data_IF_348132515667
#
_entry.id   IF_348132515667
#
_cell.length_a   1.000
_cell.length_b   1.000
_cell.length_c   1.000
_cell.angle_alpha   90.00
_cell.angle_beta   90.00
_cell.angle_gamma   90.00
#
_symmetry.space_group_name_H-M   'P 1'
#
loop_
_entity.id
_entity.type
_entity.pdbx_description
1 polymer ?
#
# COMPACT_ATOMS: atom_id res chain seq x y z
N UNK A 1 -34.77 65.83 -36.81
CA UNK A 1 -34.35 66.56 -35.35
C UNK A 1 -33.64 65.24 -34.29
N UNK A 2 -32.39 64.55 -34.72
CA UNK A 2 -31.16 65.03 -34.93
C UNK A 2 -31.48 65.85 -33.05
N UNK A 3 -30.76 64.83 -32.02
CA UNK A 3 -29.53 64.35 -31.96
C UNK A 3 -29.33 63.28 -30.60
N UNK A 4 -28.23 62.46 -30.81
CA UNK A 4 -26.74 61.41 -30.34
C UNK A 4 -27.18 61.93 -28.62
N UNK A 5 -26.39 60.77 -28.68
CA UNK A 5 -25.20 59.93 -27.45
C UNK A 5 -24.16 61.49 -26.66
N UNK A 6 -24.44 60.50 -25.54
CA UNK A 6 -22.67 60.78 -25.27
C UNK A 6 -22.11 60.14 -24.35
N UNK A 7 -21.37 59.49 -23.67
CA UNK A 7 -20.34 58.48 -23.40
C UNK A 7 -19.87 59.23 -22.39
N UNK A 8 -18.84 58.46 -21.55
CA UNK A 8 -17.77 58.61 -20.39
C UNK A 8 -18.07 59.39 -18.99
N UNK A 9 -17.40 59.24 -18.21
CA UNK A 9 -16.59 58.68 -17.34
C UNK A 9 -16.70 58.32 -15.52
N UNK A 10 -16.02 57.49 -14.94
CA UNK A 10 -16.02 57.55 -13.54
C UNK A 10 -14.69 56.55 -13.64
N UNK A 11 -13.85 56.68 -13.02
CA UNK A 11 -12.42 55.08 -12.86
C UNK A 11 -12.06 55.16 -11.21
N UNK A 12 -11.83 54.02 -11.15
CA UNK A 12 -10.94 53.48 -10.48
C UNK A 12 -10.64 52.16 -10.01
N UNK A 13 -9.85 51.38 -10.65
CA UNK A 13 -8.11 51.07 -10.36
C UNK A 13 -8.12 50.33 -8.89
N UNK A 14 -8.18 49.36 -8.88
CA UNK A 14 -7.49 48.20 -8.29
C UNK A 14 -6.31 46.67 -9.17
N UNK A 15 -5.34 46.70 -9.53
CA UNK A 15 -4.37 46.22 -10.21
C UNK A 15 -3.75 44.85 -8.85
N UNK A 16 -3.25 43.54 -9.19
CA UNK A 16 -1.86 43.19 -8.41
C UNK A 16 -2.81 41.68 -7.72
N UNK A 17 -3.25 40.58 -8.22
CA UNK A 17 -1.95 39.58 -8.85
C UNK A 17 -1.59 38.29 -7.50
N UNK A 18 -1.30 37.26 -7.86
CA UNK A 18 -0.55 36.02 -7.21
C UNK A 18 -1.79 35.41 -6.53
N UNK A 19 -1.45 34.13 -6.44
CA UNK A 19 -0.65 33.02 -7.09
C UNK A 19 -1.18 32.15 -8.02
N UNK A 20 -0.65 31.51 -9.22
CA UNK A 20 -1.27 30.38 -9.74
C UNK A 20 -0.84 29.23 -9.14
N UNK A 21 -1.55 28.19 -9.16
CA UNK A 21 -1.38 26.98 -8.54
C UNK A 21 -0.25 26.27 -9.56
N UNK A 22 0.89 26.44 -9.42
CA UNK A 22 2.10 25.44 -10.15
C UNK A 22 1.94 24.43 -10.10
N UNK A 23 1.40 23.98 -10.84
CA UNK A 23 1.30 22.28 -11.53
C UNK A 23 2.83 22.19 -11.31
N UNK A 24 3.07 21.56 -10.39
CA UNK A 24 5.00 21.23 -10.45
C UNK A 24 4.60 19.27 -11.23
N UNK A 25 4.67 19.88 -12.69
CA UNK A 25 4.91 18.95 -13.52
C UNK A 25 6.47 18.62 -13.77
N UNK A 26 7.02 17.39 -13.04
CA UNK A 26 8.30 17.33 -13.85
C UNK A 26 8.74 17.51 -14.74
N UNK A 27 9.42 18.07 -15.19
CA UNK A 27 10.08 19.25 -16.59
C UNK A 27 10.76 17.89 -16.93
N UNK A 28 10.15 16.97 -17.63
CA UNK A 28 11.12 15.99 -18.65
C UNK A 28 12.13 17.17 -19.42
N UNK A 29 13.28 17.27 -19.01
CA UNK A 29 14.01 17.93 -19.40
C UNK A 29 14.85 16.93 -20.79
N UNK A 30 13.87 17.54 -22.14
CA UNK A 30 14.22 16.47 -23.12
C UNK A 30 15.79 16.86 -23.69
N UNK A 31 16.41 17.73 -23.42
CA UNK A 31 17.64 18.66 -24.05
C UNK A 31 18.87 17.35 -22.72
N UNK A 32 18.53 16.61 -22.06
CA UNK A 32 19.49 16.08 -20.94
C UNK A 32 19.36 14.93 -21.00
N UNK A 33 20.69 13.95 -20.83
CA UNK A 33 21.19 12.90 -21.25
C UNK A 33 20.13 11.90 -20.32
N UNK A 34 19.43 10.81 -20.51
CA UNK A 34 17.97 10.12 -19.67
C UNK A 34 18.38 8.68 -19.90
N UNK A 35 18.31 7.86 -18.96
CA UNK A 35 17.96 6.46 -18.59
C UNK A 35 16.79 5.78 -18.56
N UNK A 36 16.41 4.63 -19.45
CA UNK A 36 15.40 3.57 -19.13
C UNK A 36 16.14 2.14 -18.96
N UNK A 37 15.45 1.85 -17.35
CA UNK A 37 15.71 0.46 -17.23
C UNK A 37 14.27 -0.38 -17.14
N UNK A 38 14.40 -1.84 -17.79
CA UNK A 38 13.40 -2.53 -18.15
C UNK A 38 13.96 -3.85 -17.89
N UNK A 39 13.09 -4.27 -17.23
CA UNK A 39 13.08 -5.99 -17.26
C UNK A 39 13.06 -6.91 -18.14
N UNK A 40 13.34 -8.19 -18.17
CA UNK A 40 12.81 -8.91 -19.30
C UNK A 40 11.49 -9.56 -18.36
N UNK A 41 11.45 -9.45 -17.61
CA UNK A 41 9.49 -10.03 -17.39
C UNK A 41 9.14 -8.66 -16.59
N UNK A 42 7.71 -8.14 -16.98
CA UNK A 42 7.12 -6.65 -17.28
C UNK A 42 6.86 -6.70 -15.50
N UNK A 43 6.47 -7.64 -14.50
CA UNK A 43 6.34 -8.13 -13.05
C UNK A 43 7.66 -7.42 -12.13
N UNK A 44 8.73 -8.21 -12.89
CA UNK A 44 10.10 -8.25 -12.29
C UNK A 44 9.86 -9.65 -11.42
N UNK A 45 9.71 -10.46 -12.09
CA UNK A 45 9.31 -11.73 -11.14
C UNK A 45 10.01 -12.93 -12.05
N UNK A 46 10.87 -13.32 -12.06
CA UNK A 46 11.44 -14.76 -12.78
C UNK A 46 11.49 -15.50 -11.91
N UNK A 47 12.47 -16.91 -12.76
CA UNK A 47 12.69 -18.11 -12.51
C UNK A 47 14.39 -18.33 -11.82
N UNK A 48 15.48 -18.95 -12.68
CA UNK A 48 16.78 -18.74 -11.72
C UNK A 48 17.17 -17.58 -11.88
N UNK A 49 17.42 -16.98 -12.87
CA UNK A 49 17.96 -15.62 -12.97
C UNK A 49 17.00 -14.88 -13.88
N UNK A 50 17.16 -13.20 -13.29
CA UNK A 50 17.45 -11.95 -14.48
C UNK A 50 17.83 -11.55 -14.93
N UNK A 51 17.24 -11.01 -15.94
CA UNK A 51 17.30 -10.16 -17.25
C UNK A 51 16.70 -8.75 -17.21
N UNK A 52 17.95 -8.11 -17.61
CA UNK A 52 17.54 -6.24 -17.64
C UNK A 52 18.01 -5.76 -19.01
N UNK A 53 17.37 -5.03 -19.71
CA UNK A 53 17.82 -4.04 -20.31
C UNK A 53 18.45 -2.72 -20.29
N UNK A 54 19.03 -2.03 -19.88
CA UNK A 54 19.58 -0.14 -19.84
C UNK A 54 19.48 0.38 -20.86
N UNK A 55 18.65 1.15 -21.47
CA UNK A 55 18.67 2.05 -22.40
C UNK A 55 19.19 3.62 -21.70
N UNK A 56 20.62 3.84 -22.63
CA UNK A 56 20.77 5.48 -22.06
C UNK A 56 20.59 6.38 -23.23
N UNK A 57 19.91 7.36 -23.73
CA UNK A 57 19.57 8.16 -24.42
C UNK A 57 20.66 9.72 -24.21
N UNK A 58 21.75 10.00 -25.57
CA UNK A 58 22.28 10.40 -25.35
C UNK A 58 21.78 11.69 -26.55
N UNK A 59 20.65 12.66 -25.96
CA UNK A 59 20.36 13.86 -26.61
C UNK A 59 21.81 15.23 -27.20
N UNK A 60 22.59 14.69 -26.34
CA UNK A 60 23.74 15.86 -27.15
C UNK A 60 24.28 16.13 -28.29
N UNK A 61 25.26 17.23 -28.35
CA UNK A 61 26.38 17.00 -29.90
C UNK A 61 27.69 16.06 -29.28
N UNK A 62 27.87 15.63 -28.21
CA UNK A 62 28.94 15.42 -27.33
C UNK A 62 29.09 13.37 -27.18
N UNK A 63 30.04 12.83 -27.77
CA UNK A 63 29.91 11.32 -27.66
C UNK A 63 30.13 10.84 -26.30
N UNK A 64 29.64 10.34 -25.47
CA UNK A 64 29.51 9.50 -24.16
C UNK A 64 29.99 8.28 -24.09
N UNK A 65 31.17 8.12 -23.33
CA UNK A 65 32.16 6.63 -23.37
C UNK A 65 31.89 6.90 -21.38
N UNK A 66 31.91 5.32 -21.45
CA UNK A 66 32.26 5.21 -19.60
C UNK A 66 31.55 3.42 -19.49
N UNK A 67 30.94 3.45 -18.22
CA UNK A 67 30.20 2.02 -17.59
C UNK A 67 28.57 2.34 -16.80
N UNK A 68 28.00 1.16 -17.24
CA UNK A 68 27.20 1.15 -16.83
C UNK A 68 27.19 -0.05 -15.66
N UNK A 69 26.95 -0.24 -14.76
CA UNK A 69 27.28 -1.40 -13.16
C UNK A 69 25.70 -2.01 -13.01
N UNK A 70 25.91 -2.84 -12.06
CA UNK A 70 24.64 -3.14 -11.48
C UNK A 70 25.68 -3.22 -9.97
N UNK A 71 24.46 -3.47 -8.75
CA UNK A 71 25.13 -4.07 -7.43
C UNK A 71 23.87 -4.74 -7.41
N UNK A 72 23.98 -5.91 -6.59
CA UNK A 72 22.37 -6.79 -6.32
C UNK A 72 22.61 -6.36 -4.66
N UNK A 73 21.57 -6.28 -3.97
CA UNK A 73 21.73 -6.55 -2.87
C UNK A 73 19.92 -7.32 -1.93
N UNK A 74 20.51 -7.92 -0.98
CA UNK A 74 19.40 -8.17 0.22
C UNK A 74 19.89 -7.84 1.71
N UNK A 75 18.35 -7.49 2.65
CA UNK A 75 18.67 -6.76 4.15
C UNK A 75 19.86 -6.31 4.09
N UNK A 76 20.07 -5.21 3.02
CA UNK A 76 21.08 -4.11 3.33
C UNK A 76 22.19 -4.79 2.98
N UNK A 77 22.44 -6.67 2.83
CA UNK A 77 24.37 -6.54 2.42
C UNK A 77 24.14 -6.61 0.94
N UNK A 78 25.23 -6.54 0.52
CA UNK A 78 25.97 -6.57 -1.29
C UNK A 78 25.47 -8.30 -1.60
N UNK A 79 24.99 -8.88 -2.78
CA UNK A 79 25.25 -9.48 -3.32
C UNK A 79 26.21 -10.10 -4.31
N UNK A 80 26.19 -9.58 -4.82
CA UNK A 80 26.84 -9.54 -6.91
C UNK A 80 26.71 -8.33 -7.30
N UNK A 81 27.85 -7.91 -8.37
CA UNK A 81 28.01 -6.65 -8.74
C UNK A 81 28.32 -7.14 -9.97
N UNK A 82 28.74 -6.72 -11.13
CA UNK A 82 28.72 -6.62 -12.61
C UNK A 82 29.00 -5.08 -13.52
N UNK A 83 29.09 -5.14 -14.64
CA UNK A 83 29.36 -4.06 -15.26
C UNK A 83 29.75 -4.07 -16.59
N UNK A 84 29.31 -3.62 -17.46
CA UNK A 84 29.87 -3.63 -18.96
C UNK A 84 30.29 -2.00 -19.46
N UNK A 85 31.17 -2.26 -20.14
CA UNK A 85 31.63 -0.63 -21.03
C UNK A 85 30.72 -0.11 -22.01
N UNK A 86 30.88 1.26 -22.20
CA UNK A 86 29.55 2.06 -22.61
C UNK A 86 29.79 2.62 -23.66
N UNK A 87 29.49 3.32 -24.84
CA UNK A 87 30.02 4.17 -25.59
C UNK A 87 28.29 4.55 -26.52
N UNK A 88 28.16 5.30 -26.64
CA UNK A 88 27.08 6.23 -27.14
C UNK A 88 27.06 7.68 -27.74
N UNK A 89 26.82 7.45 -28.80
CA UNK A 89 27.13 8.19 -30.22
C UNK A 89 26.31 10.26 -29.79
N UNK A 90 26.83 10.95 -29.98
CA UNK A 90 26.18 12.24 -30.67
C UNK A 90 24.36 12.15 -31.26
N UNK A 91 23.61 12.43 -30.25
CA UNK A 91 21.89 12.42 -31.16
C UNK A 91 21.62 11.02 -31.05
N UNK A 92 21.70 9.82 -29.92
CA UNK A 92 21.78 8.63 -30.24
C UNK A 92 21.34 8.03 -28.76
N UNK A 93 21.17 6.49 -28.88
CA UNK A 93 20.68 5.65 -27.98
C UNK A 93 22.03 4.83 -27.70
N UNK A 94 22.35 4.23 -26.60
CA UNK A 94 22.53 2.91 -26.53
C UNK A 94 21.82 1.26 -25.47
N UNK A 95 21.54 0.33 -26.19
CA UNK A 95 20.57 -0.32 -25.32
C UNK A 95 21.88 -1.38 -24.95
N UNK A 96 21.68 -1.82 -23.70
CA UNK A 96 23.14 -2.78 -22.89
C UNK A 96 21.89 -3.63 -22.43
N UNK A 97 22.36 -4.81 -22.65
CA UNK A 97 21.47 -6.17 -21.87
C UNK A 97 22.41 -6.57 -21.01
N UNK A 98 21.34 -7.06 -19.85
CA UNK A 98 22.28 -7.67 -18.52
C UNK A 98 21.67 -9.05 -18.47
N UNK A 99 22.61 -9.95 -18.50
CA UNK A 99 22.16 -11.18 -18.06
C UNK A 99 22.35 -11.23 -16.58
N UNK A 100 21.61 -11.12 -15.11
CA UNK A 100 22.14 -11.23 -13.97
C UNK A 100 22.22 -12.97 -13.20
N UNK A 101 23.52 -13.01 -12.51
CA UNK A 101 23.65 -14.17 -12.06
C UNK A 101 22.50 -15.45 -11.70
N UNK A 102 22.87 -16.27 -11.77
CA UNK A 102 21.58 -17.00 -10.78
C UNK A 102 21.57 -16.82 -9.49
N UNK A 103 20.05 -16.76 -8.63
CA UNK A 103 20.10 -16.51 -7.29
C UNK A 103 19.30 -17.03 -6.61
N UNK A 104 18.77 -17.19 -5.33
CA UNK A 104 18.38 -17.99 -4.46
C UNK A 104 16.90 -17.56 -4.84
N UNK A 105 15.45 -18.13 -4.45
CA UNK A 105 14.33 -17.85 -4.16
C UNK A 105 13.80 -16.42 -2.82
N UNK A 106 13.67 -15.42 -3.85
CA UNK A 106 13.55 -14.38 -2.75
C UNK A 106 13.26 -12.65 -3.56
N UNK A 107 13.24 -11.57 -2.56
CA UNK A 107 13.28 -10.80 -3.07
C UNK A 107 14.32 -9.59 -2.79
N UNK A 108 15.11 -9.46 -3.98
CA UNK A 108 16.25 -8.27 -4.19
C UNK A 108 16.11 -6.99 -4.77
N UNK A 109 17.05 -6.00 -4.04
CA UNK A 109 17.21 -4.59 -4.67
C UNK A 109 18.19 -4.74 -5.46
N UNK A 110 17.93 -3.87 -6.54
CA UNK A 110 18.88 -3.86 -7.73
C UNK A 110 19.10 -2.32 -8.23
N UNK A 111 20.23 -2.27 -7.96
CA UNK A 111 20.78 -0.51 -8.37
C UNK A 111 21.57 -0.57 -9.50
N UNK A 112 21.20 -0.16 -10.73
CA UNK A 112 21.98 0.38 -12.00
C UNK A 112 22.34 1.72 -12.09
N UNK A 113 23.75 1.49 -11.78
CA UNK A 113 24.82 3.23 -12.13
C UNK A 113 25.18 2.99 -13.42
N UNK A 114 24.98 4.20 -14.06
CA UNK A 114 25.45 4.97 -15.42
C UNK A 114 26.54 6.03 -14.81
N UNK A 115 27.59 5.24 -15.18
CA UNK A 115 28.82 6.76 -15.31
C UNK A 115 29.26 6.80 -16.17
N UNK A 116 28.98 8.23 -17.12
CA UNK A 116 29.43 8.26 -18.62
C UNK A 116 30.15 10.11 -18.27
N UNK A 117 31.16 10.18 -18.91
CA UNK A 117 31.78 11.13 -19.71
C UNK A 117 31.00 12.56 -18.71
N UNK A 118 29.61 12.89 -18.83
CA UNK A 118 29.06 13.90 -19.05
C UNK A 118 27.37 13.86 -17.71
N UNK A 119 27.64 12.82 -17.39
CA UNK A 119 26.55 12.00 -16.74
C UNK A 119 26.76 10.60 -15.83
N UNK A 120 25.89 10.45 -14.57
CA UNK A 120 26.26 9.48 -13.36
C UNK A 120 24.74 9.59 -13.17
N UNK A 121 24.14 8.81 -12.73
CA UNK A 121 23.04 8.57 -11.86
C UNK A 121 22.88 6.60 -11.65
N UNK A 122 22.09 6.71 -10.37
CA UNK A 122 21.54 5.33 -10.00
C UNK A 122 20.25 5.20 -9.96
N UNK A 123 20.10 4.30 -10.90
CA UNK A 123 18.68 3.98 -11.04
C UNK A 123 17.90 2.22 -9.84
N UNK A 124 17.12 2.46 -8.99
CA UNK A 124 16.95 1.51 -7.69
C UNK A 124 15.48 0.85 -8.10
N UNK A 125 15.99 -0.49 -8.49
CA UNK A 125 14.78 -1.28 -8.74
C UNK A 125 14.41 -3.12 -7.83
N UNK A 126 13.12 -3.21 -7.13
CA UNK A 126 13.43 -4.62 -6.64
C UNK A 126 12.62 -5.60 -7.64
N UNK A 127 13.65 -6.67 -7.70
CA UNK A 127 12.84 -7.74 -8.51
C UNK A 127 12.39 -8.93 -7.37
N UNK A 128 11.67 -10.14 -7.67
CA UNK A 128 12.14 -11.57 -7.15
C UNK A 128 12.50 -12.36 -7.83
N UNK A 129 12.85 -13.52 -7.31
CA UNK A 129 13.34 -14.83 -7.93
C UNK A 129 12.68 -15.99 -7.20
N UNK A 130 11.65 -16.50 -8.36
CA UNK A 130 11.19 -17.63 -7.35
C UNK A 130 10.20 -17.27 -6.16
N UNK A 131 9.53 -16.50 -6.03
CA UNK A 131 8.76 -15.85 -5.10
C UNK A 131 8.01 -16.94 -4.43
N UNK A 132 7.41 -18.01 -5.21
CA UNK A 132 6.77 -18.59 -4.75
C UNK A 132 7.35 -20.31 -4.33
N UNK A 133 8.33 -20.44 -4.50
CA UNK A 133 9.62 -20.78 -3.87
C UNK A 133 9.81 -20.59 -2.27
N UNK A 134 9.55 -19.17 -1.76
CA UNK A 134 9.86 -18.80 -0.53
C UNK A 134 8.88 -19.38 0.89
N UNK A 135 9.42 -20.02 1.71
CA UNK A 135 9.80 -20.76 2.63
C UNK A 135 9.97 -20.43 3.97
N UNK A 136 9.46 -20.73 5.37
CA UNK A 136 9.51 -20.05 6.52
C UNK A 136 10.69 -20.56 6.70
N UNK A 137 11.60 -19.93 7.37
CA UNK A 137 12.75 -20.94 8.41
C UNK A 137 12.48 -21.54 9.23
N UNK A 138 11.64 -21.01 9.96
CA UNK A 138 10.52 -21.28 11.48
C UNK A 138 9.62 -22.41 11.18
N UNK A 139 10.17 -23.63 11.82
CA UNK A 139 8.99 -25.01 12.08
C UNK A 139 7.67 -23.97 13.17
N UNK A 140 6.54 -24.43 13.21
CA UNK A 140 5.53 -25.00 13.99
C UNK A 140 6.52 -24.77 15.21
N UNK A 141 6.22 -24.33 16.47
CA UNK A 141 6.63 -25.16 17.90
C UNK A 141 6.05 -25.56 18.09
N UNK A 142 7.14 -26.72 19.06
CA UNK A 142 6.21 -27.81 19.54
C UNK A 142 4.97 -27.58 20.05
N UNK A 143 4.72 -26.85 20.73
CA UNK A 143 3.61 -26.68 21.86
C UNK A 143 2.79 -25.62 20.70
N UNK A 144 2.49 -25.48 19.89
CA UNK A 144 2.13 -24.77 19.29
C UNK A 144 0.20 -25.20 19.59
N UNK A 145 0.19 -26.35 19.30
CA UNK A 145 -1.74 -26.59 19.13
C UNK A 145 -1.97 -26.83 20.67
N UNK A 146 -1.40 -26.91 21.54
CA UNK A 146 -1.28 -26.71 23.24
C UNK A 146 -1.73 -25.37 23.42
N UNK A 147 -1.11 -24.34 22.85
CA UNK A 147 -0.84 -23.03 23.49
C UNK A 147 -2.53 -22.34 22.50
N UNK A 148 -2.55 -23.01 21.41
CA UNK A 148 -4.12 -22.57 21.13
C UNK A 148 -5.34 -23.13 21.63
N UNK A 149 -5.09 -24.22 21.87
CA UNK A 149 -6.35 -25.36 23.03
C UNK A 149 -6.23 -24.73 23.96
N UNK A 150 -5.34 -24.36 24.82
CA UNK A 150 -5.70 -23.33 25.86
C UNK A 150 -5.79 -21.87 25.74
N UNK A 151 -5.87 -21.07 25.28
CA UNK A 151 -6.19 -19.94 24.46
C UNK A 151 -7.90 -19.99 24.37
N UNK A 152 -8.32 -21.16 23.65
CA UNK A 152 -9.85 -21.40 23.19
C UNK A 152 -10.20 -21.89 24.30
N UNK A 153 -9.77 -22.50 24.95
CA UNK A 153 -10.62 -22.85 26.30
C UNK A 153 -10.85 -21.95 27.41
N UNK A 154 -9.78 -21.30 27.86
CA UNK A 154 -9.82 -19.94 28.37
C UNK A 154 -11.20 -18.73 27.98
N UNK A 155 -11.16 -18.72 26.34
CA UNK A 155 -12.05 -18.15 26.22
C UNK A 155 -13.28 -18.76 25.91
N UNK A 156 -13.83 -19.52 25.69
CA UNK A 156 -14.86 -20.43 26.56
C UNK A 156 -15.49 -20.75 27.14
N UNK A 157 -14.83 -20.37 28.30
CA UNK A 157 -15.36 -20.08 29.78
C UNK A 157 -15.53 -18.64 29.85
N UNK A 158 -15.21 -17.71 29.54
CA UNK A 158 -15.82 -16.33 29.38
C UNK A 158 -17.87 -16.33 28.93
N UNK A 159 -18.69 -16.40 29.41
CA UNK A 159 -19.66 -15.69 28.86
C UNK A 159 -20.11 -14.74 28.49
N UNK A 160 -20.39 -14.75 27.19
CA UNK A 160 -20.34 -13.44 25.88
C UNK A 160 -21.10 -12.39 26.16
N UNK A 161 -22.35 -12.80 27.37
CA UNK A 161 -23.10 -11.01 27.34
C UNK A 161 -23.64 -11.09 26.60
N UNK A 162 -24.07 -11.27 25.14
CA UNK A 162 -24.04 -10.50 23.72
C UNK A 162 -25.03 -9.78 24.00
N UNK A 163 -24.93 -8.12 23.54
CA UNK A 163 -25.93 -7.35 23.48
C UNK A 163 -26.17 -7.05 22.07
N UNK A 164 -27.56 -6.74 21.73
CA UNK A 164 -27.61 -6.12 20.45
C UNK A 164 -28.40 -4.61 20.70
N UNK A 165 -27.95 -3.51 19.73
CA UNK A 165 -28.80 -2.52 20.58
C UNK A 165 -29.17 -1.48 18.78
N UNK A 166 -30.29 -1.22 18.66
CA UNK A 166 -30.56 -0.99 17.33
C UNK A 166 -30.03 0.63 16.86
N UNK A 167 -29.80 0.60 15.71
CA UNK A 167 -29.10 2.38 15.65
C UNK A 167 -29.64 3.42 14.55
N UNK A 168 -31.15 3.61 14.89
CA UNK A 168 -31.80 3.87 13.89
C UNK A 168 -31.22 5.06 12.76
N UNK A 169 -30.69 6.32 13.73
CA UNK A 169 -29.87 7.10 13.17
C UNK A 169 -29.13 6.50 12.24
N UNK A 170 -28.10 5.53 12.37
CA UNK A 170 -27.57 4.91 11.27
C UNK A 170 -27.76 3.94 10.20
N UNK A 171 -29.77 3.62 10.08
CA UNK A 171 -29.63 3.28 8.60
C UNK A 171 -29.54 3.98 7.70
N UNK A 172 -29.35 3.41 6.59
CA UNK A 172 -29.91 3.48 5.11
C UNK A 172 -31.37 2.89 4.79
N UNK A 173 -31.45 3.15 3.62
CA UNK A 173 -33.13 2.81 2.79
C UNK A 173 -33.01 1.44 2.67
N UNK A 174 -31.74 0.98 2.87
CA UNK A 174 -31.74 -0.49 2.39
C UNK A 174 -31.38 -1.20 3.50
N UNK A 175 -30.64 -0.77 4.52
CA UNK A 175 -30.03 -1.73 5.60
C UNK A 175 -31.00 -0.85 7.38
N UNK A 176 -30.76 -1.57 7.82
CA UNK A 176 -31.25 -1.71 9.18
C UNK A 176 -29.43 -1.95 9.95
N UNK A 177 -29.07 -0.87 10.90
CA UNK A 177 -27.84 -1.23 11.51
C UNK A 177 -28.18 -0.97 12.92
N UNK A 178 -27.11 -1.77 13.70
CA UNK A 178 -26.75 -2.63 15.40
C UNK A 178 -25.77 -2.62 15.82
N UNK A 179 -26.14 -1.92 17.26
CA UNK A 179 -24.41 -2.31 17.81
C UNK A 179 -24.48 -3.36 18.43
N UNK A 180 -23.78 -3.81 18.30
CA UNK A 180 -23.25 -5.03 19.01
C UNK A 180 -22.24 -5.18 20.06
N UNK A 181 -21.96 -5.73 21.28
CA UNK A 181 -21.39 -5.80 22.43
C UNK A 181 -21.25 -7.43 22.94
N UNK A 182 -19.83 -7.60 23.22
CA UNK A 182 -19.89 -9.11 23.74
C UNK A 182 -18.43 -9.29 24.60
N UNK A 183 -18.66 -10.23 25.56
CA UNK A 183 -17.57 -9.79 26.22
C UNK A 183 -16.26 -11.52 25.79
N UNK A 184 -14.91 -10.65 25.64
CA UNK A 184 -14.11 -11.81 25.15
C UNK A 184 -13.06 -12.15 26.12
N UNK A 185 -11.71 -12.76 25.62
CA UNK A 185 -10.81 -13.17 26.63
C UNK A 185 -10.66 -12.57 27.52
N UNK A 186 -10.23 -12.52 29.13
CA UNK A 186 -9.77 -11.44 30.16
C UNK A 186 -11.10 -10.53 30.55
N UNK A 187 -12.24 -11.09 29.91
CA UNK A 187 -13.80 -10.64 29.76
C UNK A 187 -13.45 -9.24 29.81
N UNK A 188 -12.88 -8.83 28.42
CA UNK A 188 -13.28 -7.22 27.67
C UNK A 188 -14.04 -7.22 26.80
N UNK A 189 -14.37 -5.96 26.84
CA UNK A 189 -15.76 -5.44 26.10
C UNK A 189 -15.26 -5.47 24.78
N UNK A 190 -15.67 -6.22 23.89
CA UNK A 190 -15.85 -5.80 22.31
C UNK A 190 -17.05 -5.81 21.73
N UNK A 191 -16.97 -4.72 21.12
CA UNK A 191 -18.06 -3.91 20.21
C UNK A 191 -18.25 -3.82 18.52
N UNK A 192 -19.10 -3.93 17.66
CA UNK A 192 -19.16 -4.08 16.39
C UNK A 192 -20.44 -3.42 16.12
N UNK A 193 -20.61 -3.56 14.76
CA UNK A 193 -21.70 -3.47 13.95
C UNK A 193 -22.46 -4.20 13.24
N UNK A 194 -23.83 -4.41 13.32
CA UNK A 194 -24.36 -5.45 12.37
C UNK A 194 -25.49 -4.59 11.41
N UNK A 195 -25.00 -4.79 10.20
CA UNK A 195 -26.15 -4.39 9.30
C UNK A 195 -27.29 -5.75 8.77
N UNK A 196 -28.24 -5.61 8.50
CA UNK A 196 -29.54 -6.26 8.17
C UNK A 196 -29.93 -5.71 6.74
N UNK A 197 -30.15 -6.49 5.89
CA UNK A 197 -31.25 -6.09 4.82
C UNK A 197 -32.63 -5.58 5.52
N UNK A 198 -32.60 -3.83 5.11
CA UNK A 198 -34.12 -3.55 5.81
C UNK A 198 -35.76 -3.96 5.10
N UNK A 199 -35.60 -4.72 4.26
CA UNK A 199 -36.60 -5.98 3.66
C UNK A 199 -36.58 -7.27 3.96
N UNK A 200 -35.21 -7.68 5.15
CA UNK A 200 -35.44 -9.13 5.34
C UNK A 200 -36.52 -9.89 6.04
N UNK A 201 -37.11 -10.01 5.78
CA UNK A 201 -38.14 -11.27 6.32
C UNK A 201 -37.63 -12.66 7.50
N UNK A 202 -38.47 -12.00 8.48
CA UNK A 202 -38.02 -13.10 9.90
C UNK A 202 -37.54 -14.95 9.42
N UNK A 203 -38.42 -15.11 8.37
CA UNK A 203 -38.18 -16.65 8.18
C UNK A 203 -36.93 -16.45 7.01
N UNK A 204 -36.07 -15.33 6.57
CA UNK A 204 -35.54 -15.88 6.04
C UNK A 204 -34.11 -16.05 6.64
N UNK A 205 -33.03 -16.90 6.14
CA UNK A 205 -31.79 -16.92 6.56
C UNK A 205 -30.80 -16.23 5.40
N UNK A 206 -29.97 -15.57 6.18
CA UNK A 206 -28.99 -14.70 5.28
C UNK A 206 -27.68 -15.42 5.41
N UNK A 207 -27.26 -15.34 4.64
CA UNK A 207 -25.16 -15.64 4.96
C UNK A 207 -24.70 -13.99 5.76
N UNK A 208 -23.73 -14.72 6.28
CA UNK A 208 -22.68 -13.46 7.26
C UNK A 208 -21.76 -13.24 6.63
N UNK A 209 -21.22 -12.09 6.60
CA UNK A 209 -19.75 -11.58 6.08
C UNK A 209 -19.48 -10.65 7.55
N UNK A 210 -17.80 -11.46 8.03
CA UNK A 210 -17.51 -10.90 8.88
C UNK A 210 -16.34 -9.78 8.30
N UNK A 211 -16.13 -8.72 8.33
CA UNK A 211 -15.62 -7.90 8.41
C UNK A 211 -14.51 -7.63 9.89
N UNK A 212 -12.86 -7.30 9.82
CA UNK A 212 -12.15 -7.06 10.38
C UNK A 212 -11.36 -5.74 10.39
N UNK A 213 -11.35 -4.82 10.99
CA UNK A 213 -10.57 -3.94 10.92
C UNK A 213 -8.68 -4.42 10.43
N UNK A 214 -8.34 -3.23 9.53
CA UNK A 214 -6.74 -3.25 9.28
C UNK A 214 -6.44 -2.63 10.96
N UNK A 215 -4.79 -2.51 10.90
CA UNK A 215 -4.59 -2.03 12.05
C UNK A 215 -4.73 -0.59 12.67
N UNK A 216 -5.07 -0.53 14.11
CA UNK A 216 -5.94 0.53 15.15
C UNK A 216 -6.99 1.76 13.79
N UNK A 217 -7.86 0.96 12.87
CA UNK A 217 -8.33 0.85 12.07
C UNK A 217 -9.46 0.88 12.97
N UNK A 218 -10.78 2.38 12.73
CA UNK A 218 -11.90 1.90 13.25
C UNK A 218 -13.14 1.88 12.44
N UNK A 219 -13.53 0.18 12.40
CA UNK A 219 -14.45 -0.56 11.07
C UNK A 219 -15.79 0.45 12.13
N UNK A 220 -16.43 1.13 10.60
CA UNK A 220 -17.86 1.61 10.87
C UNK A 220 -18.81 0.48 10.18
N UNK A 221 -20.01 0.40 10.45
CA UNK A 221 -21.15 -0.47 10.06
C UNK A 221 -20.92 -0.23 8.43
N UNK A 222 -20.84 -1.74 7.53
CA UNK A 222 -20.68 -1.40 6.24
C UNK A 222 -22.33 -2.20 5.76
N UNK A 223 -22.35 -1.03 4.52
CA UNK A 223 -24.22 -0.92 4.59
C UNK A 223 -24.55 -1.75 2.49
N UNK A 224 -23.86 -2.08 2.35
CA UNK A 224 -23.26 -2.60 0.69
C UNK A 224 -24.63 -2.84 0.21
N UNK A 225 -24.79 -2.98 -1.16
CA UNK A 225 -26.34 -3.17 -1.81
C UNK A 225 -26.92 -5.00 -1.82
N UNK A 226 -26.12 -5.99 -0.93
CA UNK A 226 -26.17 -7.56 -1.30
C UNK A 226 -27.10 -7.38 -0.12
N UNK A 227 -28.68 -7.86 -0.99
CA UNK A 227 -29.85 -7.53 -0.22
C UNK A 227 -30.21 -9.40 0.60
N UNK A 228 -29.23 -9.97 0.35
CA UNK A 228 -28.80 -11.39 0.67
C UNK A 228 -27.88 -11.67 1.84
N UNK A 229 -26.83 -10.84 2.28
CA UNK A 229 -26.38 -10.67 3.39
C UNK A 229 -26.79 -9.74 4.31
N UNK A 230 -26.07 -10.54 5.65
CA UNK A 230 -25.96 -9.93 7.24
C UNK A 230 -24.21 -9.10 6.85
N UNK A 231 -23.68 -8.40 7.05
CA UNK A 231 -22.69 -7.82 7.41
C UNK A 231 -22.48 -7.69 9.36
N UNK A 232 -21.11 -8.47 9.96
CA UNK A 232 -20.91 -8.09 10.83
C UNK A 232 -19.87 -7.17 10.57
N UNK A 233 -19.43 -5.80 11.01
CA UNK A 233 -18.22 -5.46 11.05
C UNK A 233 -17.56 -5.05 12.58
N UNK A 234 -16.29 -6.08 13.13
CA UNK A 234 -16.63 -6.43 14.37
C UNK A 234 -14.81 -5.66 14.97
N UNK A 235 -15.06 -4.82 15.68
CA UNK A 235 -13.62 -4.43 15.88
C UNK A 235 -12.74 -4.89 17.36
N UNK A 236 -11.65 -5.39 16.61
CA UNK A 236 -10.99 -6.24 17.68
C UNK A 236 -10.85 -4.88 19.32
N UNK A 237 -10.27 -6.13 20.27
CA UNK A 237 -9.70 -5.51 20.99
C UNK A 237 -8.88 -4.09 21.21
N UNK A 238 -8.77 -3.49 21.54
CA UNK A 238 -7.99 -2.16 21.22
C UNK A 238 -8.15 -1.02 20.36
N UNK A 239 -9.02 -1.66 18.88
CA UNK A 239 -9.68 -1.09 18.17
C UNK A 239 -11.00 -0.27 17.69
N UNK A 240 -11.03 0.72 17.02
CA UNK A 240 -12.51 1.28 16.80
C UNK A 240 -13.36 1.61 18.45
N UNK A 241 -14.53 0.77 18.24
CA UNK A 241 -15.32 1.48 19.62
C UNK A 241 -15.28 0.01 20.32
N UNK A 242 -13.87 -0.74 20.18
CA UNK A 242 -13.10 -1.74 21.27
C UNK A 242 -12.12 -0.74 21.81
N UNK A 243 -11.92 0.31 22.22
CA UNK A 243 -10.54 0.52 22.91
C UNK A 243 -10.72 0.63 24.26
N UNK A 244 -11.99 0.34 24.61
CA UNK A 244 -12.03 0.77 26.39
C UNK A 244 -11.41 0.45 27.23
N UNK A 245 -10.76 -0.98 27.40
CA UNK A 245 -9.98 -1.25 28.48
C UNK A 245 -8.27 -1.61 27.70
N UNK A 246 -8.21 -1.00 26.77
CA UNK A 246 -6.84 -1.24 25.58
C UNK A 246 -6.79 0.29 24.87
N UNK A 247 -6.59 1.07 25.85
CA UNK A 247 -6.78 2.36 24.75
C UNK A 247 -5.27 3.15 24.56
N UNK A 248 -4.31 2.87 24.17
CA UNK A 248 -2.50 2.77 23.46
C UNK A 248 -2.91 4.07 22.15
N UNK A 249 -1.69 4.61 22.22
CA UNK A 249 -1.29 5.53 20.67
C UNK A 249 -1.03 3.96 19.72
N UNK A 250 -1.39 4.63 18.40
CA UNK A 250 -0.84 3.64 17.48
C UNK A 250 0.16 3.08 17.11
N UNK A 251 1.52 3.89 17.44
CA UNK A 251 2.92 2.98 17.83
C UNK A 251 2.78 2.78 18.89
N UNK A 252 2.46 2.36 19.77
CA UNK A 252 2.67 1.72 21.29
C UNK A 252 1.60 0.22 21.02
N UNK A 253 0.99 0.00 20.58
CA UNK A 253 -0.42 -0.87 19.99
C UNK A 253 0.56 -2.32 20.15
N UNK A 254 1.70 -1.93 19.10
CA UNK A 254 2.42 -3.31 18.37
C UNK A 254 3.12 -3.86 19.73
N UNK A 255 3.58 -3.33 20.92
CA UNK A 255 4.20 -3.33 22.24
C UNK A 255 3.43 -3.64 23.32
N UNK A 256 1.90 -3.69 23.09
CA UNK A 256 1.34 -3.60 24.35
C UNK A 256 1.25 -5.10 25.00
N UNK A 257 1.78 -5.44 26.13
CA UNK A 257 2.16 -6.73 26.77
C UNK A 257 3.38 -7.76 26.05
N UNK A 258 4.12 -6.90 25.13
CA UNK A 258 5.01 -7.59 24.72
C UNK A 258 5.84 -8.32 25.77
N UNK A 259 6.11 -8.03 27.02
CA UNK A 259 7.14 -8.51 28.06
C UNK A 259 5.83 -9.57 29.07
N UNK A 260 4.61 -9.68 28.67
CA UNK A 260 3.80 -11.13 29.03
C UNK A 260 3.64 -12.05 28.45
N UNK A 261 4.72 -12.63 29.61
CA UNK A 261 5.32 -14.23 29.27
C UNK A 261 4.52 -15.15 30.32
#
# INVERSE_FOLDING_TARGET
MVTRSNKIFLLLLCIITFTGVNRVLAQDDDEGISTVLTPGNKNAIFGDHADYSFEVKNPTNTPQTGTVSYLIMQHGKNIKTGSQKVSIGKKSSGKYSFDLPSLPSGFYKINFMVNITEYDDTTRRVFGIKPDAIRSKYQKPTDFDAFWNKAKAELAAVKPNFKVTPMPKMNTDNRKVFLIEMRSLDNYLIKGWITVPANASPSRKFSVLLGLPGYQVNLMPITGLDEDLDIITLNVRGQGNSRGQIDTRRDEFIFYRIEDK
#
